data_IF_263798505567
#
_entry.id   IF_263798505567
#
_cell.length_a   1.000
_cell.length_b   1.000
_cell.length_c   1.000
_cell.angle_alpha   90.00
_cell.angle_beta   90.00
_cell.angle_gamma   90.00
#
_symmetry.space_group_name_H-M   'P 1'
#
loop_
_entity.id
_entity.type
_entity.pdbx_description
1 polymer ?
#
# COMPACT_ATOMS: atom_id res chain seq x y z
N UNK A 1 -23.54 -7.13 -13.78
CA UNK A 1 -23.84 -5.52 -12.93
C UNK A 1 -23.98 -4.92 -13.16
N UNK A 2 -24.80 -3.88 -12.68
CA UNK A 2 -25.90 -2.54 -13.14
C UNK A 2 -25.21 -1.49 -12.65
N UNK A 3 -25.56 -0.34 -13.19
CA UNK A 3 -25.60 0.61 -12.28
C UNK A 3 -26.23 1.04 -11.15
N UNK A 4 -27.65 0.22 -11.32
CA UNK A 4 -28.57 0.07 -10.07
C UNK A 4 -28.01 -0.55 -9.24
N UNK A 5 -27.23 -1.71 -9.38
CA UNK A 5 -26.56 -2.34 -8.14
C UNK A 5 -25.60 -1.96 -7.63
N UNK A 6 -25.12 -0.90 -8.07
CA UNK A 6 -23.63 -1.01 -7.59
C UNK A 6 -24.37 0.75 -6.90
N UNK A 7 -25.43 1.55 -6.88
CA UNK A 7 -25.91 2.30 -6.16
C UNK A 7 -26.39 2.06 -5.12
N UNK A 8 -27.03 0.95 -5.23
CA UNK A 8 -28.00 0.29 -4.20
C UNK A 8 -26.52 -0.64 -2.88
N UNK A 9 -25.97 -0.76 -3.52
CA UNK A 9 -24.74 -1.19 -2.88
C UNK A 9 -24.17 0.30 -1.84
N UNK A 10 -23.81 1.38 -2.83
CA UNK A 10 -23.41 2.45 -1.79
C UNK A 10 -24.21 3.11 -0.99
N UNK A 11 -25.80 2.61 -1.32
CA UNK A 11 -26.14 3.23 -0.14
C UNK A 11 -26.81 2.38 0.81
N UNK A 12 -26.72 1.18 0.88
CA UNK A 12 -26.86 0.44 1.90
C UNK A 12 -25.26 0.43 2.85
N UNK A 13 -24.21 0.68 2.28
CA UNK A 13 -23.03 0.97 2.80
C UNK A 13 -22.96 2.89 3.56
N UNK A 14 -23.85 3.31 2.95
CA UNK A 14 -24.02 5.05 3.58
C UNK A 14 -22.63 5.65 3.04
N UNK A 15 -22.46 5.31 1.56
CA UNK A 15 -21.31 6.09 0.82
C UNK A 15 -21.79 6.60 -0.16
N UNK A 16 -23.53 6.28 -0.80
CA UNK A 16 -24.36 7.53 -1.45
C UNK A 16 -25.83 7.65 -1.21
N UNK A 17 -26.80 8.55 -1.11
CA UNK A 17 -25.75 9.82 0.05
C UNK A 17 -25.51 9.72 0.79
N UNK A 18 -23.62 10.09 1.06
CA UNK A 18 -23.13 9.99 2.02
C UNK A 18 -23.26 10.19 3.35
N UNK A 19 -23.65 8.99 4.66
CA UNK A 19 -24.37 8.47 5.60
C UNK A 19 -23.14 8.43 6.53
N UNK A 20 -22.27 9.03 7.31
CA UNK A 20 -21.51 8.87 8.45
C UNK A 20 -21.89 7.12 9.34
N UNK A 21 -22.99 7.70 9.76
CA UNK A 21 -23.76 7.18 10.55
C UNK A 21 -24.20 5.31 10.37
N UNK A 22 -23.96 5.01 8.75
CA UNK A 22 -24.34 4.07 8.58
C UNK A 22 -23.07 3.32 7.98
N UNK A 23 -21.86 4.67 7.76
CA UNK A 23 -19.96 3.72 7.43
C UNK A 23 -19.38 3.50 8.81
N UNK A 24 -20.05 4.09 9.82
CA UNK A 24 -19.40 3.77 11.37
C UNK A 24 -19.97 2.51 11.90
N UNK A 25 -21.28 2.51 11.69
CA UNK A 25 -21.75 0.97 12.29
C UNK A 25 -21.59 -0.20 11.80
N UNK A 26 -21.28 -0.34 10.51
CA UNK A 26 -20.02 -2.06 10.38
C UNK A 26 -18.52 -1.60 11.04
N UNK A 27 -18.45 -0.73 11.09
CA UNK A 27 -17.21 -0.55 11.68
C UNK A 27 -17.38 -0.97 13.46
N UNK A 28 -16.42 -2.67 14.27
CA UNK A 28 -17.05 -2.15 15.50
C UNK A 28 -16.10 -1.46 16.46
N UNK A 29 -16.59 -0.38 17.22
CA UNK A 29 -15.93 0.27 18.09
C UNK A 29 -14.77 -0.44 18.37
N UNK A 30 -13.45 -0.03 18.25
CA UNK A 30 -12.57 -0.78 18.93
C UNK A 30 -12.77 -0.42 20.77
N UNK A 31 -12.98 -1.62 21.64
CA UNK A 31 -13.09 -1.69 22.67
C UNK A 31 -12.04 -0.49 23.52
N UNK A 32 -12.71 0.84 23.91
CA UNK A 32 -12.01 1.56 24.55
C UNK A 32 -11.23 1.10 26.57
N UNK A 33 -10.59 0.27 26.71
CA UNK A 33 -9.94 -0.24 27.57
C UNK A 33 -8.82 0.99 27.74
N UNK A 34 -9.15 2.16 29.04
CA UNK A 34 -8.33 2.72 29.22
C UNK A 34 -6.75 2.70 29.75
N UNK A 35 -6.25 3.64 29.75
CA UNK A 35 -4.77 3.51 29.36
C UNK A 35 -3.55 2.81 30.49
N UNK A 36 -3.37 1.65 30.26
CA UNK A 36 -1.93 1.26 31.00
C UNK A 36 -1.09 1.74 29.63
N UNK A 37 -0.09 2.79 30.46
CA UNK A 37 1.29 2.80 29.69
C UNK A 37 2.07 1.49 30.48
N UNK A 38 3.66 1.31 29.01
CA UNK A 38 4.09 0.52 29.81
C UNK A 38 4.02 -0.70 27.96
N UNK A 39 5.66 -0.96 28.19
CA UNK A 39 6.07 -0.44 27.15
C UNK A 39 6.32 -1.12 25.80
N UNK A 40 7.46 -0.85 24.58
CA UNK A 40 7.28 -1.32 23.62
C UNK A 40 8.66 -1.96 23.87
N UNK A 41 8.25 -3.55 23.72
CA UNK A 41 9.17 -4.51 22.98
C UNK A 41 8.84 -5.94 23.09
N UNK A 42 8.96 -6.61 21.82
CA UNK A 42 9.48 -8.08 21.94
C UNK A 42 8.79 -9.20 22.59
N UNK A 43 8.01 -10.19 22.24
CA UNK A 43 7.91 -11.64 22.11
C UNK A 43 7.03 -12.29 21.89
N UNK A 44 8.04 -13.48 20.59
CA UNK A 44 7.27 -14.05 20.19
C UNK A 44 6.37 -15.28 20.76
N UNK A 45 4.75 -15.71 19.82
CA UNK A 45 4.31 -16.75 19.34
C UNK A 45 3.08 -17.13 20.05
N UNK A 46 2.41 -17.47 18.95
CA UNK A 46 1.20 -18.31 18.90
C UNK A 46 0.38 -17.82 18.00
N UNK A 47 0.26 -18.29 16.90
CA UNK A 47 -0.95 -19.16 15.97
C UNK A 47 -2.10 -18.11 15.71
N UNK A 48 -2.34 -17.36 14.32
CA UNK A 48 -3.46 -17.20 14.08
C UNK A 48 -2.60 -16.70 12.91
N UNK A 49 -2.91 -16.53 11.18
CA UNK A 49 -2.47 -15.83 10.52
C UNK A 49 -3.23 -14.99 9.59
N UNK A 50 -3.34 -13.57 10.43
CA UNK A 50 -3.60 -12.79 9.38
C UNK A 50 -2.75 -12.31 8.04
N UNK A 51 -3.42 -13.08 7.14
CA UNK A 51 -2.43 -12.04 6.09
C UNK A 51 -2.55 -10.24 6.11
N UNK A 52 -1.52 -10.00 6.79
CA UNK A 52 -1.31 -8.57 7.15
C UNK A 52 -1.62 -8.39 5.31
N UNK A 53 -2.58 -7.22 5.59
CA UNK A 53 -2.55 -6.82 4.21
C UNK A 53 -1.14 -5.33 3.88
N UNK A 54 -0.40 -6.07 3.33
CA UNK A 54 0.76 -5.73 3.20
C UNK A 54 0.25 -4.15 2.36
N UNK A 55 -0.04 -3.15 2.82
CA UNK A 55 0.20 -1.64 2.73
C UNK A 55 0.66 -1.82 1.51
N UNK A 56 0.41 -2.05 -0.02
CA UNK A 56 1.44 -1.92 -0.93
C UNK A 56 1.73 0.23 -0.87
N UNK A 57 2.85 0.53 -0.25
CA UNK A 57 3.20 1.74 -0.51
C UNK A 57 3.86 1.65 -1.90
N UNK A 58 2.79 2.09 -2.90
CA UNK A 58 3.85 2.29 -4.25
C UNK A 58 5.05 3.40 -4.20
N UNK A 59 6.30 2.58 -4.48
CA UNK A 59 7.26 3.60 -4.27
C UNK A 59 7.08 4.78 -5.41
N UNK A 60 7.45 6.09 -4.67
CA UNK A 60 7.07 7.01 -5.40
C UNK A 60 8.63 7.38 -6.12
N UNK A 61 8.71 7.72 -7.59
CA UNK A 61 9.40 7.84 -8.38
C UNK A 61 10.41 8.44 -7.84
N UNK A 62 11.83 7.81 -7.81
CA UNK A 62 13.01 8.67 -7.91
C UNK A 62 13.69 9.41 -8.19
N UNK A 63 13.68 11.10 -7.94
CA UNK A 63 13.70 12.63 -8.11
C UNK A 63 15.32 12.67 -7.34
N UNK A 64 16.24 12.03 -7.08
CA UNK A 64 17.17 11.84 -6.47
C UNK A 64 18.10 10.44 -6.53
N UNK A 65 19.62 11.11 -6.82
CA UNK A 65 20.28 9.64 -6.69
C UNK A 65 20.28 8.70 -5.70
N UNK A 66 20.11 8.94 -4.50
CA UNK A 66 19.93 8.51 -3.29
C UNK A 66 18.74 7.52 -3.37
N UNK A 67 17.37 8.07 -3.39
CA UNK A 67 16.17 7.43 -3.47
C UNK A 67 16.52 6.33 -5.23
N UNK A 68 17.35 6.57 -6.10
CA UNK A 68 17.61 5.65 -7.01
C UNK A 68 18.53 4.42 -6.54
N UNK A 69 19.40 4.86 -5.67
CA UNK A 69 20.39 3.98 -4.95
C UNK A 69 19.40 2.92 -3.77
N UNK A 70 18.73 3.42 -3.06
CA UNK A 70 17.43 2.72 -2.35
C UNK A 70 16.94 2.10 -3.26
N UNK A 71 16.02 2.31 -4.38
CA UNK A 71 15.01 1.59 -5.10
C UNK A 71 16.34 0.25 -5.36
N UNK A 72 17.45 0.58 -6.19
CA UNK A 72 18.48 -0.28 -6.79
C UNK A 72 18.41 -1.74 -5.67
N UNK A 73 18.71 -1.07 -4.08
CA UNK A 73 18.69 -2.07 -2.88
C UNK A 73 17.94 -2.80 -2.70
N UNK A 74 16.67 -2.01 -3.13
CA UNK A 74 15.18 -2.84 -2.94
C UNK A 74 14.75 -4.21 -3.75
N UNK A 75 15.39 -3.62 -5.34
CA UNK A 75 14.96 -5.09 -5.88
C UNK A 75 16.39 -6.13 -6.06
N UNK A 76 17.22 -5.60 -5.29
CA UNK A 76 18.47 -6.58 -5.27
C UNK A 76 17.83 -7.65 -4.00
N UNK A 77 16.58 -7.51 -3.32
CA UNK A 77 16.51 -7.97 -1.81
C UNK A 77 15.31 -8.56 -1.53
N UNK A 78 14.66 -8.07 -3.10
CA UNK A 78 12.96 -8.86 -3.23
C UNK A 78 13.05 -10.70 -3.38
N UNK A 79 12.49 -11.55 -2.01
CA UNK A 79 12.92 -12.28 -2.17
C UNK A 79 11.60 -13.63 -3.20
N UNK A 80 12.70 -14.17 -4.23
CA UNK A 80 11.57 -15.02 -5.17
C UNK A 80 10.23 -15.39 -4.70
N UNK A 81 9.60 -14.73 -5.07
CA UNK A 81 7.83 -15.01 -4.81
C UNK A 81 6.91 -14.83 -5.74
N UNK A 82 5.84 -15.10 -6.35
CA UNK A 82 4.84 -15.24 -7.45
C UNK A 82 4.56 -13.86 -7.41
N UNK A 83 4.37 -13.29 -6.00
CA UNK A 83 3.73 -11.89 -5.65
C UNK A 83 5.44 -10.96 -5.71
N UNK A 84 6.14 -11.57 -5.41
CA UNK A 84 7.31 -10.65 -5.49
C UNK A 84 8.14 -10.65 -6.92
N UNK A 85 7.67 -11.49 -7.97
CA UNK A 85 8.05 -11.39 -9.22
C UNK A 85 7.65 -10.02 -9.95
N UNK A 86 6.29 -10.22 -9.79
CA UNK A 86 5.17 -9.20 -9.89
C UNK A 86 5.74 -7.74 -9.38
N UNK A 87 6.32 -7.90 -8.24
CA UNK A 87 6.69 -6.55 -8.02
C UNK A 87 8.28 -6.26 -8.20
N UNK A 88 8.85 -7.01 -8.38
CA UNK A 88 9.97 -6.62 -9.02
C UNK A 88 9.81 -6.52 -10.38
N UNK A 89 8.88 -7.34 -10.93
CA UNK A 89 8.85 -6.48 -12.76
C UNK A 89 8.73 -4.83 -12.67
N UNK A 90 7.61 -4.60 -11.77
CA UNK A 90 7.03 -3.63 -11.43
C UNK A 90 8.14 -1.78 -10.97
N UNK A 91 9.05 -2.53 -10.18
CA UNK A 91 10.20 -1.92 -9.77
C UNK A 91 10.91 -1.65 -10.94
N UNK A 92 11.55 -2.93 -11.58
CA UNK A 92 12.44 -2.55 -12.64
C UNK A 92 11.84 -1.47 -14.06
N UNK A 93 10.56 -1.90 -14.37
CA UNK A 93 10.15 -0.67 -15.54
C UNK A 93 10.00 0.62 -14.81
N UNK A 94 9.86 0.89 -13.14
CA UNK A 94 9.27 2.18 -12.84
C UNK A 94 11.56 3.01 -13.56
N UNK A 95 12.06 1.85 -12.90
CA UNK A 95 13.30 2.18 -12.84
C UNK A 95 13.69 2.96 -14.39
N UNK A 96 13.38 1.93 -15.53
CA UNK A 96 13.69 2.51 -16.85
C UNK A 96 13.38 3.19 -17.00
N UNK A 97 11.35 3.59 -16.65
CA UNK A 97 10.70 4.72 -17.82
C UNK A 97 11.39 5.99 -16.57
N UNK A 98 12.07 5.83 -15.31
CA UNK A 98 12.71 7.08 -14.70
C UNK A 98 13.82 7.26 -15.52
N UNK A 99 14.85 6.57 -16.30
CA UNK A 99 16.07 6.75 -16.85
C UNK A 99 15.83 7.42 -18.02
N UNK A 100 14.70 6.33 -18.95
CA UNK A 100 14.74 7.29 -20.30
C UNK A 100 14.47 8.66 -19.92
N UNK A 101 13.29 9.02 -18.92
CA UNK A 101 13.23 10.55 -18.74
C UNK A 101 14.19 11.53 -18.91
N UNK A 102 14.80 10.81 -17.71
CA UNK A 102 16.44 11.45 -17.16
C UNK A 102 17.29 11.97 -18.18
N UNK A 103 17.22 10.66 -19.27
CA UNK A 103 18.35 10.88 -20.78
C UNK A 103 17.80 12.12 -21.30
N UNK A 104 16.31 11.93 -21.51
CA UNK A 104 15.65 12.61 -22.38
C UNK A 104 15.84 14.01 -22.42
N UNK A 105 15.41 14.49 -20.49
CA UNK A 105 15.84 16.07 -20.04
C UNK A 105 17.49 16.37 -20.84
N UNK A 106 18.25 15.29 -19.70
CA UNK A 106 19.88 15.69 -20.43
C UNK A 106 20.12 16.13 -22.18
N UNK A 107 19.31 15.35 -22.76
CA UNK A 107 19.48 15.72 -24.39
C UNK A 107 18.95 16.95 -24.34
N UNK A 108 17.85 17.83 -23.97
CA UNK A 108 17.77 18.92 -24.74
C UNK A 108 18.16 20.27 -23.77
N UNK A 109 19.38 19.80 -23.07
CA UNK A 109 20.21 20.75 -22.60
C UNK A 109 21.50 21.07 -23.42
#
# INVERSE_FOLDING_TARGET
MTKKNILAGWAKSGLFPFNPDRVLRDITKPVAEAPTPLPIRTGCGGSGSHPQHDIVQTPVTPVSSEALASLLHQIKQDPHSETSSKRHQKLVQKLANAAEISFAQQALD
#
